data_IF_303275787134
#
_entry.id   IF_303275787134
#
_cell.length_a   1.000
_cell.length_b   1.000
_cell.length_c   1.000
_cell.angle_alpha   90.00
_cell.angle_beta   90.00
_cell.angle_gamma   90.00
#
_symmetry.space_group_name_H-M   'P 1'
#
loop_
_entity.id
_entity.type
_entity.pdbx_description
1 polymer ?
#
# COMPACT_ATOMS: atom_id res chain seq x y z
N UNK A 1 -10.21 26.25 -3.63
CA UNK A 1 -11.37 25.56 -4.53
C UNK A 1 -10.61 24.69 -5.42
N UNK A 2 -9.51 23.76 -4.64
CA UNK A 2 -9.72 22.31 -5.98
C UNK A 2 -9.64 21.56 -4.95
N UNK A 3 -11.17 21.23 -4.56
CA UNK A 3 -10.80 19.92 -3.51
C UNK A 3 -12.66 19.26 -4.20
N UNK A 4 -12.66 18.57 -5.18
CA UNK A 4 -13.41 17.87 -5.17
C UNK A 4 -13.79 16.47 -6.54
N UNK A 5 -12.31 16.65 -7.31
CA UNK A 5 -12.55 15.47 -8.29
C UNK A 5 -11.99 13.76 -7.46
N UNK A 6 -11.67 13.70 -6.25
CA UNK A 6 -11.84 12.43 -5.52
C UNK A 6 -13.16 12.17 -5.12
N UNK A 7 -14.08 12.69 -4.56
CA UNK A 7 -15.48 12.04 -4.76
C UNK A 7 -15.75 11.73 -5.58
N UNK A 8 -15.06 10.46 -6.45
CA UNK A 8 -15.83 9.49 -6.99
C UNK A 8 -16.79 8.60 -5.88
N UNK A 9 -17.97 9.41 -5.67
CA UNK A 9 -18.93 8.31 -5.23
C UNK A 9 -18.68 6.43 -5.51
N UNK A 10 -17.98 6.34 -4.54
CA UNK A 10 -18.20 5.00 -4.60
C UNK A 10 -19.22 3.79 -4.71
N UNK A 11 -20.26 4.49 -5.36
CA UNK A 11 -21.66 3.89 -5.50
C UNK A 11 -21.72 3.59 -7.05
N UNK A 12 -20.84 3.68 -8.00
CA UNK A 12 -20.26 2.86 -9.08
C UNK A 12 -20.14 1.46 -8.97
N UNK A 13 -20.84 0.45 -8.77
CA UNK A 13 -21.18 -0.78 -9.60
C UNK A 13 -20.03 -1.79 -8.84
N UNK A 14 -20.68 -2.53 -7.97
CA UNK A 14 -20.14 -4.23 -7.92
C UNK A 14 -20.35 -4.36 -9.16
N UNK A 15 -19.14 -4.25 -10.55
CA UNK A 15 -19.18 -4.57 -11.60
C UNK A 15 -18.47 -6.05 -10.98
N UNK A 16 -19.32 -7.03 -11.80
CA UNK A 16 -19.10 -8.22 -11.50
C UNK A 16 -18.24 -8.73 -11.87
N UNK A 17 -17.30 -9.74 -11.50
CA UNK A 17 -15.71 -10.24 -12.16
C UNK A 17 -15.96 -10.46 -13.59
N UNK A 18 -15.32 -9.78 -13.98
CA UNK A 18 -15.41 -10.28 -16.18
C UNK A 18 -15.14 -11.50 -15.99
N UNK A 19 -16.01 -12.57 -17.05
CA UNK A 19 -16.56 -13.50 -17.20
C UNK A 19 -15.12 -14.55 -17.24
N UNK A 20 -15.27 -13.45 -18.74
CA UNK A 20 -13.78 -14.78 -19.67
C UNK A 20 -12.17 -13.83 -19.10
N UNK A 21 -11.53 -14.57 -19.97
CA UNK A 21 -10.02 -14.50 -19.52
C UNK A 21 -9.95 -12.88 -20.04
N UNK A 22 -10.20 -12.26 -21.81
CA UNK A 22 -9.88 -11.25 -22.57
C UNK A 22 -10.40 -10.28 -21.55
N UNK A 23 -11.42 -10.46 -21.00
CA UNK A 23 -12.49 -9.18 -20.76
C UNK A 23 -11.52 -8.70 -19.30
N UNK A 24 -10.93 -9.71 -18.54
CA UNK A 24 -10.17 -9.67 -17.35
C UNK A 24 -9.05 -9.19 -17.77
N UNK A 25 -7.84 -9.01 -18.76
CA UNK A 25 -7.26 -8.62 -19.12
C UNK A 25 -7.44 -7.52 -19.52
N UNK A 26 -8.46 -7.16 -20.20
CA UNK A 26 -8.82 -5.52 -21.11
C UNK A 26 -9.01 -4.95 -19.56
N UNK A 27 -9.86 -5.28 -18.87
CA UNK A 27 -9.98 -4.82 -17.76
C UNK A 27 -9.08 -4.13 -16.76
N UNK A 28 -8.24 -4.82 -16.34
CA UNK A 28 -6.73 -4.42 -15.49
C UNK A 28 -6.03 -3.69 -16.73
N UNK A 29 -5.74 -4.02 -18.20
CA UNK A 29 -5.22 -2.76 -18.78
C UNK A 29 -5.99 -1.52 -18.55
N UNK A 30 -7.48 -1.49 -18.87
CA UNK A 30 -7.95 -0.43 -18.88
C UNK A 30 -8.01 0.38 -17.43
N UNK A 31 -7.73 -0.24 -16.76
CA UNK A 31 -7.51 0.62 -15.25
C UNK A 31 -6.57 1.15 -15.08
N UNK A 32 -5.16 0.29 -15.37
CA UNK A 32 -4.24 1.11 -15.43
C UNK A 32 -3.94 2.02 -16.38
N UNK A 33 -4.49 1.89 -17.40
CA UNK A 33 -4.07 2.97 -18.60
C UNK A 33 -5.10 4.43 -17.66
N UNK A 34 -5.91 4.08 -17.46
CA UNK A 34 -7.18 5.22 -16.67
C UNK A 34 -5.99 5.70 -15.40
N UNK A 35 -5.70 5.27 -14.74
CA UNK A 35 -4.94 5.68 -13.58
C UNK A 35 -3.43 6.19 -13.69
N UNK A 36 -2.98 5.20 -14.84
CA UNK A 36 -1.39 6.17 -15.85
C UNK A 36 -1.73 7.73 -15.86
N UNK A 37 -3.13 7.79 -17.13
CA UNK A 37 -3.63 8.90 -17.01
C UNK A 37 -4.15 9.96 -16.46
N UNK A 38 -4.57 9.69 -15.45
CA UNK A 38 -4.89 10.50 -13.70
C UNK A 38 -3.46 10.62 -13.34
N UNK A 39 -2.69 9.72 -13.12
CA UNK A 39 -1.01 10.25 -11.96
C UNK A 39 -0.84 10.81 -13.23
N UNK A 40 -0.22 11.05 -14.83
CA UNK A 40 0.28 11.86 -15.58
C UNK A 40 -0.66 13.60 -16.02
N UNK A 41 -1.76 13.24 -15.21
CA UNK A 41 -2.56 14.37 -15.80
C UNK A 41 -2.04 16.40 -15.06
N UNK A 42 -1.76 17.20 -16.27
CA UNK A 42 -1.47 18.39 -15.48
C UNK A 42 -1.56 18.45 -14.23
N UNK A 43 -2.51 18.67 -13.62
CA UNK A 43 -3.64 18.96 -12.80
C UNK A 43 -2.29 18.06 -11.92
N UNK A 44 -2.55 16.86 -11.99
CA UNK A 44 -2.27 15.66 -11.09
C UNK A 44 -0.62 15.94 -10.64
N UNK A 45 0.26 15.97 -11.74
CA UNK A 45 1.39 16.64 -11.96
C UNK A 45 1.98 17.75 -10.70
N UNK A 46 1.17 19.16 -11.29
CA UNK A 46 1.18 20.33 -10.71
C UNK A 46 0.79 19.92 -8.89
N UNK A 47 0.18 19.36 -8.52
CA UNK A 47 -0.45 19.50 -7.07
C UNK A 47 0.92 18.80 -6.33
N UNK A 48 1.06 17.42 -7.00
CA UNK A 48 2.69 16.79 -6.46
C UNK A 48 3.49 17.06 -6.10
N UNK A 49 4.03 18.50 -7.02
CA UNK A 49 4.87 19.31 -7.32
C UNK A 49 4.66 20.16 -6.18
N UNK A 50 3.96 21.33 -6.36
CA UNK A 50 3.16 22.03 -5.16
C UNK A 50 3.49 21.31 -3.79
N UNK A 51 3.01 20.10 -3.39
CA UNK A 51 2.64 19.35 -2.02
C UNK A 51 4.09 19.07 -2.11
N UNK A 52 5.46 18.84 -2.95
CA UNK A 52 6.77 18.46 -2.47
C UNK A 52 7.55 19.47 -2.10
N UNK A 53 6.89 21.06 -2.60
CA UNK A 53 7.81 22.14 -2.41
C UNK A 53 7.47 22.68 -1.11
N UNK A 54 6.55 22.19 -0.47
CA UNK A 54 5.44 23.02 0.60
C UNK A 54 6.00 22.16 1.88
N UNK A 55 6.35 20.47 1.58
CA UNK A 55 6.70 19.13 2.09
C UNK A 55 7.50 18.09 1.77
N UNK A 56 8.99 18.76 1.64
CA UNK A 56 9.87 17.90 0.81
C UNK A 56 10.16 16.82 1.45
N UNK A 57 9.37 16.32 2.66
CA UNK A 57 9.89 15.03 3.68
C UNK A 57 9.44 13.85 2.72
N UNK A 58 10.41 12.87 2.12
CA UNK A 58 9.66 12.03 1.42
C UNK A 58 8.93 10.77 2.46
N UNK A 59 8.15 9.96 2.13
CA UNK A 59 7.58 9.51 3.07
C UNK A 59 7.03 8.34 2.33
N UNK A 60 7.42 6.60 3.26
CA UNK A 60 7.72 5.45 2.74
C UNK A 60 6.47 5.32 3.93
N UNK A 61 5.55 4.11 3.43
CA UNK A 61 4.32 3.41 4.01
C UNK A 61 4.83 2.31 3.86
N UNK A 62 5.06 1.42 5.16
CA UNK A 62 5.15 -0.23 4.80
C UNK A 62 3.97 -0.70 5.61
N UNK A 63 3.29 -1.22 4.42
CA UNK A 63 2.03 -1.70 5.11
C UNK A 63 1.46 -2.68 4.49
N UNK A 64 0.28 -3.43 4.81
CA UNK A 64 -0.29 -5.17 4.46
C UNK A 64 -0.79 -4.61 3.18
N UNK A 65 -0.96 -5.49 2.32
CA UNK A 65 -1.37 -6.24 0.84
C UNK A 65 -2.50 -5.59 0.84
N UNK A 66 -3.55 -5.85 2.07
CA UNK A 66 -5.00 -5.66 1.90
C UNK A 66 -5.67 -3.95 1.22
N UNK A 67 -6.31 -4.36 0.20
CA UNK A 67 -6.49 -3.42 -0.69
C UNK A 67 -7.21 -1.80 0.01
N UNK A 68 -7.56 -2.42 1.27
CA UNK A 68 -8.40 -1.05 2.12
C UNK A 68 -7.64 -0.12 2.60
N UNK A 69 -6.59 -0.64 3.21
CA UNK A 69 -5.18 0.70 3.33
C UNK A 69 -4.83 1.72 2.21
N UNK A 70 -5.52 2.48 2.12
CA UNK A 70 -5.36 3.40 0.74
C UNK A 70 -4.59 4.54 1.51
N UNK A 71 -3.77 5.10 2.18
CA UNK A 71 -2.90 6.32 2.40
C UNK A 71 -3.45 7.64 2.15
N UNK A 72 -3.39 7.54 0.77
CA UNK A 72 -3.30 8.74 0.13
C UNK A 72 -4.73 8.91 -0.06
N UNK A 73 -5.25 8.28 0.01
CA UNK A 73 -7.12 9.01 0.21
C UNK A 73 -7.30 9.10 1.74
N UNK A 74 -6.93 7.85 2.38
CA UNK A 74 -7.14 8.15 3.99
C UNK A 74 -6.62 9.82 4.54
N UNK A 75 -5.74 10.55 3.68
CA UNK A 75 -5.11 11.45 4.03
C UNK A 75 -4.95 12.21 3.13
N UNK A 76 -5.88 12.77 2.43
CA UNK A 76 -6.37 13.27 1.28
C UNK A 76 -4.58 14.12 0.15
N UNK A 77 -4.08 13.12 0.47
CA UNK A 77 -2.34 13.70 -0.39
C UNK A 77 -2.37 12.66 -0.97
N UNK A 78 -2.20 14.00 -2.54
CA UNK A 78 -2.13 13.89 -3.41
C UNK A 78 -1.19 12.36 -4.28
N UNK A 79 -1.97 11.58 -5.25
CA UNK A 79 -0.97 10.14 -5.17
C UNK A 79 0.17 10.68 -5.36
N UNK A 80 1.02 9.17 -5.45
CA UNK A 80 2.40 9.38 -5.31
C UNK A 80 3.15 10.22 -4.16
N UNK A 81 2.89 10.73 -3.54
CA UNK A 81 3.47 11.61 -2.61
C UNK A 81 3.96 10.44 -1.28
N UNK A 82 2.97 9.42 -0.96
CA UNK A 82 3.09 8.20 -0.72
C UNK A 82 3.49 7.07 -0.96
N UNK A 83 4.80 6.58 -0.72
CA UNK A 83 5.36 6.01 -1.62
C UNK A 83 5.61 4.16 -0.52
N UNK A 84 4.22 3.45 -1.41
CA UNK A 84 4.16 2.09 -0.65
C UNK A 84 5.12 0.85 -0.71
N UNK A 85 5.59 0.27 0.18
CA UNK A 85 5.96 -1.22 0.35
C UNK A 85 4.57 -1.63 0.92
N UNK A 86 4.39 -2.99 -0.02
CA UNK A 86 3.47 -3.84 0.42
C UNK A 86 3.23 -5.41 0.60
N UNK A 87 3.42 -5.62 1.78
CA UNK A 87 3.51 -7.53 1.91
C UNK A 87 2.60 -7.91 3.27
N UNK A 88 2.23 -9.20 2.95
CA UNK A 88 1.02 -9.80 3.52
C UNK A 88 1.19 -9.40 5.33
N UNK A 89 0.40 -8.98 5.71
CA UNK A 89 0.88 -8.58 7.00
C UNK A 89 1.26 -7.56 7.42
N UNK A 90 2.21 -6.48 5.99
CA UNK A 90 3.02 -5.72 6.54
C UNK A 90 3.79 -6.19 7.01
N UNK A 91 4.39 -7.33 6.92
CA UNK A 91 5.93 -7.87 7.39
C UNK A 91 6.64 -7.45 6.48
N UNK A 92 7.52 -7.38 6.88
CA UNK A 92 9.48 -6.77 6.55
C UNK A 92 10.04 -6.97 7.98
N UNK A 93 11.42 -7.49 7.19
CA UNK A 93 12.26 -7.12 8.56
C UNK A 93 13.76 -6.95 7.09
N UNK A 94 14.27 -6.09 8.10
CA UNK A 94 15.30 -4.70 7.90
C UNK A 94 16.80 -6.12 7.74
N UNK A 95 16.60 -7.50 8.05
CA UNK A 95 17.75 -8.19 7.74
C UNK A 95 17.63 -9.14 6.15
N UNK A 96 16.34 -8.88 5.65
CA UNK A 96 16.30 -9.28 4.45
C UNK A 96 17.00 -8.43 3.44
N UNK A 97 17.45 -9.11 2.47
CA UNK A 97 18.68 -8.58 1.58
C UNK A 97 17.94 -7.74 0.74
N UNK A 98 16.93 -8.23 -0.30
CA UNK A 98 16.37 -7.41 -0.77
C UNK A 98 15.43 -6.13 -0.50
N UNK A 99 14.53 -6.22 0.86
CA UNK A 99 14.02 -5.19 0.40
C UNK A 99 14.93 -4.30 1.76
N UNK A 100 16.00 -4.58 2.29
CA UNK A 100 16.84 -3.85 3.12
C UNK A 100 17.72 -2.91 1.87
N UNK A 101 17.62 -3.68 0.70
CA UNK A 101 18.70 -3.01 -0.65
C UNK A 101 17.59 -1.61 -0.83
N UNK A 102 16.59 -2.23 -0.99
CA UNK A 102 15.61 -1.76 -1.96
C UNK A 102 15.20 -0.14 -0.83
N UNK A 103 14.90 -0.38 0.59
CA UNK A 103 14.29 0.72 1.18
C UNK A 103 15.81 1.82 1.50
N UNK A 104 17.17 1.46 1.36
CA UNK A 104 18.25 2.01 1.22
C UNK A 104 18.45 2.92 0.37
N UNK A 105 17.89 2.42 -0.93
CA UNK A 105 18.36 3.11 -1.82
C UNK A 105 17.12 4.34 -1.74
N UNK A 106 16.22 3.89 -1.31
CA UNK A 106 14.82 5.24 -1.17
C UNK A 106 15.36 6.39 -0.39
N UNK A 107 16.20 5.38 0.92
CA UNK A 107 17.07 6.52 1.91
C UNK A 107 17.67 7.26 1.21
N UNK A 108 18.96 6.63 0.65
CA UNK A 108 19.79 7.20 -0.37
C UNK A 108 19.54 8.47 -1.56
N UNK A 109 18.20 7.75 -1.66
CA UNK A 109 17.48 8.72 -2.60
C UNK A 109 16.76 10.08 -1.79
N UNK A 110 16.21 10.10 -0.62
CA UNK A 110 15.87 11.83 -0.03
C UNK A 110 17.44 11.77 0.44
N UNK A 111 18.31 11.62 0.92
CA UNK A 111 19.25 12.09 1.36
C UNK A 111 19.99 12.85 0.04
N UNK A 112 20.09 12.20 -1.22
CA UNK A 112 21.04 13.00 -1.98
C UNK A 112 20.24 14.26 -2.68
N UNK A 113 18.87 14.57 -2.47
CA UNK A 113 18.32 15.58 -2.96
C UNK A 113 17.96 16.56 -1.52
N UNK A 114 18.34 16.51 -0.56
CA UNK A 114 18.53 17.31 0.70
C UNK A 114 17.43 17.11 1.40
N UNK A 115 16.62 15.86 1.53
CA UNK A 115 15.46 16.00 1.99
C UNK A 115 15.41 15.10 3.36
N UNK A 116 14.48 14.76 4.16
CA UNK A 116 14.42 13.94 5.68
C UNK A 116 13.23 12.65 4.49
N UNK A 117 13.40 11.68 5.44
CA UNK A 117 12.60 10.55 4.89
C UNK A 117 11.84 10.28 6.48
N UNK A 118 10.24 9.92 6.44
CA UNK A 118 9.70 9.74 7.36
C UNK A 118 9.27 8.24 7.11
N UNK A 119 9.28 7.02 8.00
CA UNK A 119 8.74 6.13 7.74
C UNK A 119 7.32 5.46 8.50
N UNK A 120 6.01 5.76 7.42
CA UNK A 120 5.21 4.88 8.24
C UNK A 120 5.18 3.29 8.58
N UNK A 121 5.50 2.72 9.93
CA UNK A 121 5.29 1.86 10.21
C UNK A 121 3.87 0.92 10.80
N UNK A 122 3.33 0.36 9.32
CA UNK A 122 1.94 0.11 9.87
C UNK A 122 1.22 -1.04 10.20
N UNK A 123 0.03 -1.03 11.10
CA UNK A 123 -0.43 -2.40 11.07
C UNK A 123 -1.83 -1.70 10.69
N UNK A 124 -3.09 -2.94 10.68
CA UNK A 124 -4.16 -2.58 10.60
C UNK A 124 -5.37 -3.87 11.06
N UNK A 125 -6.44 -2.66 11.85
CA UNK A 125 -7.53 -3.67 12.13
C UNK A 125 -9.20 -3.01 11.97
N UNK A 126 -10.21 -3.96 12.23
CA UNK A 126 -11.22 -3.26 11.91
C UNK A 126 -12.12 -3.16 13.78
N UNK A 127 -12.48 -2.20 13.79
CA UNK A 127 -12.95 -1.79 15.31
C UNK A 127 -14.51 -2.94 15.53
N UNK A 128 -15.17 -2.23 14.56
CA UNK A 128 -16.67 -3.19 14.25
C UNK A 128 -16.55 -5.06 14.08
N UNK A 129 -15.55 -5.39 13.83
CA UNK A 129 -15.15 -7.00 13.87
C UNK A 129 -14.06 -7.47 13.63
N UNK A 130 -13.30 -7.76 14.26
CA UNK A 130 -11.93 -8.55 14.75
C UNK A 130 -11.79 -9.78 13.42
N UNK A 131 -12.80 -10.45 12.86
CA UNK A 131 -12.22 -11.04 11.32
C UNK A 131 -12.52 -10.37 10.18
N UNK A 132 -12.22 -9.18 10.48
CA UNK A 132 -11.76 -8.11 9.25
C UNK A 132 -10.94 -7.24 9.47
N UNK A 133 -9.62 -7.84 10.76
CA UNK A 133 -8.73 -7.44 10.67
C UNK A 133 -7.58 -8.11 10.00
N UNK A 134 -6.51 -8.04 10.40
CA UNK A 134 -5.36 -8.52 9.99
C UNK A 134 -5.53 -9.64 9.53
N UNK A 135 -5.66 -10.68 8.34
CA UNK A 135 -5.47 -11.90 8.24
C UNK A 135 -4.31 -12.51 7.92
N UNK A 136 -3.37 -11.35 7.46
CA UNK A 136 -1.47 -11.62 7.81
C UNK A 136 -1.46 -12.05 9.23
N UNK A 137 -1.68 -11.57 10.08
CA UNK A 137 -1.56 -12.06 11.80
C UNK A 137 -2.54 -13.03 12.25
N UNK A 138 -3.86 -13.63 11.69
CA UNK A 138 -4.76 -14.62 12.23
C UNK A 138 -6.07 -13.14 12.88
N UNK A 139 -5.76 -12.12 12.66
CA UNK A 139 -6.45 -10.92 13.06
C UNK A 139 -6.56 -11.26 15.07
N UNK A 140 -5.24 -11.16 14.63
CA UNK A 140 -4.30 -10.67 16.16
C UNK A 140 -3.88 -9.28 15.64
N UNK A 141 -4.61 -8.32 16.48
CA UNK A 141 -3.99 -6.85 16.19
C UNK A 141 -3.36 -6.85 17.28
N UNK A 142 -2.79 -7.04 18.80
CA UNK A 142 -1.40 -7.48 19.49
C UNK A 142 -0.48 -7.81 18.91
N UNK A 143 -0.46 -9.30 17.86
CA UNK A 143 0.87 -9.73 17.22
C UNK A 143 0.92 -8.49 16.32
N UNK A 144 0.52 -8.45 15.17
CA UNK A 144 0.17 -7.30 14.64
C UNK A 144 1.25 -5.79 15.17
N UNK A 145 0.83 -5.01 16.10
CA UNK A 145 1.44 -3.91 16.92
C UNK A 145 2.51 -4.31 17.70
N UNK A 146 3.11 -5.85 18.10
CA UNK A 146 4.07 -6.24 18.52
C UNK A 146 5.55 -6.23 17.57
N UNK A 147 5.27 -6.84 15.99
CA UNK A 147 5.27 -6.86 15.03
C UNK A 147 6.04 -5.67 14.68
N UNK A 148 4.49 -4.76 14.56
CA UNK A 148 5.53 -3.16 14.02
C UNK A 148 6.03 -2.30 14.40
N UNK A 149 6.30 -2.35 16.12
CA UNK A 149 7.34 -2.22 16.85
C UNK A 149 8.21 -2.57 16.65
N UNK A 150 8.61 -4.25 16.57
CA UNK A 150 10.12 -4.74 16.36
C UNK A 150 10.60 -3.92 14.55
N UNK A 151 10.01 -3.64 13.97
CA UNK A 151 10.10 -3.30 12.71
C UNK A 151 10.13 -1.94 12.77
N UNK A 152 9.95 -1.10 13.47
CA UNK A 152 10.00 0.23 13.82
C UNK A 152 11.98 0.17 14.34
N UNK A 153 11.46 -0.53 15.35
CA UNK A 153 13.02 -0.67 16.06
C UNK A 153 14.46 -1.20 15.30
N UNK A 154 13.86 -1.99 14.43
CA UNK A 154 14.97 -2.37 13.53
C UNK A 154 15.72 -1.22 12.00
N UNK A 155 14.43 -0.72 12.31
CA UNK A 155 15.03 0.99 10.71
C UNK A 155 15.74 1.77 12.15
N UNK A 156 14.60 2.12 13.17
CA UNK A 156 15.85 2.83 14.22
C UNK A 156 17.23 2.57 14.07
N UNK A 157 17.73 1.18 14.69
CA UNK A 157 19.14 0.78 14.60
C UNK A 157 19.55 1.04 13.82
N UNK A 158 19.13 0.51 11.97
CA UNK A 158 20.03 1.04 11.13
C UNK A 158 20.51 2.63 10.14
N UNK A 159 19.19 3.22 10.55
CA UNK A 159 19.35 4.77 10.27
C UNK A 159 19.20 5.83 11.29
N UNK A 160 19.93 5.07 12.51
CA UNK A 160 20.16 6.04 13.92
C UNK A 160 19.06 6.59 14.56
N UNK A 161 19.59 6.65 16.24
CA UNK A 161 18.72 6.88 16.85
C UNK A 161 18.52 8.69 17.30
N UNK A 162 19.52 9.06 16.30
CA UNK A 162 19.59 10.98 16.91
C UNK A 162 18.08 11.13 15.68
N UNK A 163 17.46 10.45 14.95
CA UNK A 163 16.81 10.77 13.44
C UNK A 163 16.82 11.86 12.77
N UNK A 164 18.38 12.19 12.47
CA UNK A 164 18.40 13.32 12.21
C UNK A 164 18.08 13.21 10.09
N UNK A 165 18.09 11.94 9.65
CA UNK A 165 17.96 11.83 7.98
C UNK A 165 16.52 10.87 8.44
N UNK A 166 16.15 9.76 8.90
CA UNK A 166 14.84 9.11 8.63
C UNK A 166 14.45 8.92 9.78
N UNK A 167 13.21 9.30 10.28
CA UNK A 167 12.38 8.67 11.40
C UNK A 167 11.13 8.13 11.07
N UNK A 168 11.59 6.70 11.67
CA UNK A 168 10.24 5.64 11.70
C UNK A 168 9.13 6.26 12.71
N UNK A 169 7.86 5.89 12.77
CA UNK A 169 6.46 6.01 13.13
C UNK A 169 5.90 4.77 12.95
N UNK A 170 5.41 3.95 14.12
CA UNK A 170 4.29 2.96 14.24
C UNK A 170 3.06 3.69 14.10
N UNK A 171 1.93 3.62 13.10
CA UNK A 171 0.56 3.50 12.95
C UNK A 171 0.42 2.93 12.59
N UNK A 172 -1.19 2.71 13.27
CA UNK A 172 -2.42 1.70 13.15
C UNK A 172 -3.55 2.23 12.45
N UNK A 173 -4.03 1.62 11.68
CA UNK A 173 -5.11 1.97 10.57
C UNK A 173 -6.37 0.63 10.75
N UNK A 174 -7.41 1.47 11.11
CA UNK A 174 -8.44 1.57 11.81
C UNK A 174 -9.40 1.40 10.60
N UNK A 175 -9.46 0.40 10.08
CA UNK A 175 -10.58 -0.21 8.59
C UNK A 175 -11.72 0.72 8.55
N UNK A 176 -12.66 0.93 9.61
CA UNK A 176 -13.84 0.56 9.15
C UNK A 176 -14.34 2.21 9.02
N UNK A 177 -13.11 3.68 9.65
CA UNK A 177 -13.21 4.90 9.81
C UNK A 177 -12.09 5.13 8.68
N UNK A 178 -11.20 4.35 7.84
CA UNK A 178 -9.98 4.94 7.40
C UNK A 178 -9.64 5.60 8.34
N UNK A 179 -9.13 5.55 9.97
CA UNK A 179 -8.57 6.34 10.79
C UNK A 179 -7.07 5.54 11.00
N UNK A 180 -6.42 6.98 11.56
CA UNK A 180 -4.98 6.19 11.89
C UNK A 180 -5.02 6.66 13.23
N UNK A 181 -4.17 5.53 13.79
CA UNK A 181 -3.74 5.63 15.30
C UNK A 181 -1.68 5.74 15.19
N UNK A 182 -1.87 7.24 15.92
CA UNK A 182 -0.09 7.67 15.69
C UNK A 182 0.16 7.32 17.51
N UNK A 183 1.38 6.08 17.31
CA UNK A 183 1.95 6.10 18.41
C UNK A 183 3.62 6.22 17.96
N UNK A 184 3.22 7.14 19.39
CA UNK A 184 4.47 8.20 20.10
C UNK A 184 5.56 7.70 20.82
N UNK A 185 6.20 8.49 21.90
CA UNK A 185 7.42 8.25 22.62
C UNK A 185 6.41 7.57 24.08
N UNK A 186 7.10 5.99 24.47
CA UNK A 186 6.67 5.41 25.67
C UNK A 186 5.55 4.64 25.31
N UNK A 187 4.09 4.29 25.97
CA UNK A 187 3.00 3.99 25.57
C UNK A 187 1.98 4.77 24.89
N UNK A 188 2.88 6.25 24.73
CA UNK A 188 1.60 7.06 23.86
C UNK A 188 1.11 6.86 23.08
N UNK A 189 -0.47 6.77 22.55
CA UNK A 189 -1.06 6.59 21.52
C UNK A 189 -2.25 7.82 20.79
N UNK A 190 -2.14 8.41 19.95
CA UNK A 190 -3.43 9.07 19.78
C UNK A 190 -4.31 8.50 18.32
N UNK A 191 -5.22 8.39 18.47
CA UNK A 191 -6.59 7.91 17.59
C UNK A 191 -6.99 9.16 17.45
N UNK A 192 -6.48 9.24 15.91
CA UNK A 192 -6.86 10.75 15.27
C UNK A 192 -8.63 10.53 15.03
N UNK A 193 -9.43 9.33 15.12
CA UNK A 193 -10.44 9.34 15.01
C UNK A 193 -11.83 10.42 16.12
N UNK A 194 -10.29 10.40 17.09
CA UNK A 194 -11.04 10.77 18.69
C UNK A 194 -10.79 12.58 18.77
N UNK A 195 -10.23 12.88 17.58
CA UNK A 195 -10.13 14.36 17.26
C UNK A 195 -11.05 14.90 16.64
N UNK A 196 -11.61 16.08 16.89
CA UNK A 196 -12.64 17.49 16.10
C UNK A 196 -11.62 18.05 15.32
N UNK A 197 -12.12 19.11 14.26
CA UNK A 197 -11.33 20.31 13.80
C UNK A 197 -10.74 20.79 14.99
N UNK A 198 -9.98 20.62 15.35
CA UNK A 198 -7.98 21.31 16.62
C UNK A 198 -7.64 22.94 15.39
N UNK A 199 -7.55 23.77 15.95
CA UNK A 199 -6.42 24.71 14.78
C UNK A 199 -5.60 24.28 15.05
N UNK A 200 -4.64 24.46 13.72
CA UNK A 200 -3.55 24.13 13.51
C UNK A 200 -2.52 23.94 14.37
N UNK A 201 -2.34 25.27 15.38
CA UNK A 201 -1.21 25.29 16.41
C UNK A 201 -1.49 24.18 17.52
N UNK A 202 -2.58 23.94 17.97
CA UNK A 202 -2.83 22.58 18.82
C UNK A 202 -2.14 21.61 18.37
N UNK A 203 -2.39 21.17 16.84
CA UNK A 203 -1.93 20.08 16.41
C UNK A 203 -0.37 19.45 16.21
N UNK A 204 -0.14 21.57 16.28
CA UNK A 204 1.73 20.70 16.56
C UNK A 204 2.47 20.46 17.57
N UNK A 205 1.27 21.26 18.52
CA UNK A 205 1.94 20.64 20.19
C UNK A 205 2.01 19.71 20.22
N UNK A 206 0.61 19.06 19.66
CA UNK A 206 0.34 17.46 20.20
C UNK A 206 1.42 16.56 18.88
N UNK A 207 1.76 16.97 17.92
CA UNK A 207 2.42 16.15 17.28
C UNK A 207 3.97 15.95 18.45
N UNK A 208 4.25 17.44 18.73
CA UNK A 208 5.68 17.51 19.62
C UNK A 208 5.88 17.30 20.48
N UNK A 209 4.75 16.47 21.58
CA UNK A 209 4.63 15.98 22.50
C UNK A 209 4.35 14.61 22.19
N UNK A 210 4.07 14.17 21.32
CA UNK A 210 4.23 12.61 21.18
C UNK A 210 4.94 12.38 20.66
N UNK A 211 6.27 12.61 19.62
CA UNK A 211 7.69 12.88 18.77
C UNK A 211 8.32 13.96 19.37
N UNK A 212 8.67 14.27 20.65
CA UNK A 212 9.71 14.96 21.11
C UNK A 212 11.48 15.04 20.23
N UNK A 213 11.94 14.16 19.61
CA UNK A 213 12.89 14.23 19.27
C UNK A 213 12.30 14.42 17.83
N UNK A 214 11.50 14.46 16.62
CA UNK A 214 11.41 14.35 15.70
C UNK A 214 11.77 15.88 15.35
N UNK A 215 12.23 16.21 14.06
CA UNK A 215 12.96 17.20 13.76
C UNK A 215 11.78 18.16 13.17
N UNK A 216 11.83 19.36 13.24
CA UNK A 216 10.92 20.37 13.46
C UNK A 216 10.37 19.98 11.61
N UNK A 217 11.34 19.71 10.07
CA UNK A 217 10.65 19.64 8.86
C UNK A 217 9.72 18.50 9.26
N UNK A 218 10.36 17.66 9.47
CA UNK A 218 9.52 15.86 9.75
C UNK A 218 7.89 16.69 10.34
N UNK A 219 8.02 16.97 11.42
CA UNK A 219 6.63 17.58 12.13
C UNK A 219 6.36 18.21 11.09
N UNK A 220 6.45 19.13 10.62
CA UNK A 220 5.78 20.11 9.62
C UNK A 220 4.96 19.27 8.73
N UNK A 221 5.72 18.21 8.39
CA UNK A 221 5.24 17.91 7.22
C UNK A 221 4.48 16.21 7.13
N UNK A 222 4.58 15.73 8.56
CA UNK A 222 3.56 14.94 8.95
C UNK A 222 2.24 15.75 9.13
N UNK A 223 2.13 17.00 9.76
CA UNK A 223 1.15 17.62 10.11
C UNK A 223 -0.13 17.59 8.91
N UNK A 224 -0.17 17.96 7.97
CA UNK A 224 -0.73 17.99 6.54
C UNK A 224 -1.63 16.55 6.14
N UNK A 225 -0.84 15.56 6.71
CA UNK A 225 -1.10 14.07 6.30
C UNK A 225 -2.27 13.74 7.76
N UNK A 226 -1.96 13.86 8.99
CA UNK A 226 -2.67 13.96 10.47
C UNK A 226 -3.95 15.18 9.65
N UNK A 227 -4.25 15.51 9.06
CA UNK A 227 -5.23 16.90 9.06
C UNK A 227 -6.06 16.31 7.84
N UNK A 228 -5.34 15.91 6.59
CA UNK A 228 -6.17 15.21 5.98
C UNK A 228 -6.97 13.92 6.43
N UNK A 229 -6.77 13.41 7.44
CA UNK A 229 -6.66 12.15 7.86
C UNK A 229 -8.08 12.25 8.80
N UNK A 230 -8.12 13.55 9.75
CA UNK A 230 -9.16 13.70 10.19
C UNK A 230 -10.47 14.40 9.13
N UNK A 231 -9.94 15.11 8.06
CA UNK A 231 -10.62 15.13 7.47
C UNK A 231 -11.82 14.01 6.67
N UNK A 232 -10.99 13.07 6.25
CA UNK A 232 -11.29 12.45 5.36
C UNK A 232 -12.29 11.34 6.55
N UNK A 233 -11.97 11.14 7.87
CA UNK A 233 -12.35 10.08 8.56
C UNK A 233 -14.52 11.24 9.29
N UNK A 234 -14.29 12.38 9.05
CA UNK A 234 -15.34 13.38 8.85
C UNK A 234 -16.04 12.88 7.76
N UNK A 235 -15.57 12.48 6.66
CA UNK A 235 -16.28 12.43 5.25
C UNK A 235 -16.80 11.40 5.16
N UNK A 236 -15.99 10.03 5.78
CA UNK A 236 -16.49 8.83 5.90
C UNK A 236 -17.67 8.39 6.80
N UNK A 237 -17.63 9.18 7.97
CA UNK A 237 -18.90 9.06 8.84
C UNK A 237 -19.53 9.91 8.61
N UNK A 238 -20.05 10.69 7.51
CA UNK A 238 -21.06 11.72 7.04
C UNK A 238 -21.77 11.21 6.15
N UNK A 239 -20.67 10.22 5.16
CA UNK A 239 -20.95 9.71 3.85
C UNK A 239 -21.88 8.30 4.58
N UNK A 240 -22.37 7.53 5.64
CA UNK A 240 -22.49 6.62 5.93
C UNK A 240 -22.02 5.34 4.88
N UNK A 241 -20.77 5.45 4.63
CA UNK A 241 -20.06 4.40 3.70
C UNK A 241 -20.70 3.09 4.31
N UNK A 242 -21.28 2.15 3.38
CA UNK A 242 -21.65 0.94 4.23
C UNK A 242 -20.39 0.45 4.21
N UNK A 243 -20.41 -0.63 5.82
CA UNK A 243 -18.54 -1.21 5.72
C UNK A 243 -18.53 -2.07 4.51
N UNK A 244 -17.64 -1.58 3.77
CA UNK A 244 -17.20 -2.60 2.77
C UNK A 244 -17.15 -4.25 2.81
N UNK A 245 -18.32 -4.61 2.16
CA UNK A 245 -18.83 -5.95 2.14
C UNK A 245 -17.39 -6.61 2.44
N UNK A 246 -17.88 -7.60 3.52
CA UNK A 246 -16.72 -8.06 4.82
C UNK A 246 -16.01 -9.60 4.10
N UNK A 247 -16.87 -9.75 2.39
CA UNK A 247 -15.79 -10.92 1.73
C UNK A 247 -15.37 -10.68 0.87
N UNK A 248 -13.78 -10.87 1.34
CA UNK A 248 -12.60 -10.81 0.34
C UNK A 248 -13.27 -11.58 -1.12
N UNK A 249 -13.48 -10.74 -2.45
CA UNK A 249 -13.93 -11.30 -3.50
C UNK A 249 -12.68 -11.29 -4.83
N UNK A 250 -11.19 -11.20 -3.88
CA UNK A 250 -9.98 -10.83 -4.69
C UNK A 250 -10.04 -12.48 -5.72
N UNK A 251 -9.78 -11.64 -6.99
CA UNK A 251 -9.46 -12.79 -7.93
C UNK A 251 -8.37 -12.40 -8.81
N UNK A 252 -7.60 -11.64 -8.52
CA UNK A 252 -6.25 -10.97 -8.86
C UNK A 252 -5.37 -11.59 -7.98
N UNK A 253 -4.19 -12.49 -8.07
CA UNK A 253 -2.62 -12.63 -7.72
C UNK A 253 -2.16 -11.73 -8.28
N UNK A 254 -1.51 -10.23 -7.55
CA UNK A 254 -0.80 -9.52 -8.06
C UNK A 254 0.60 -9.74 -7.74
N UNK A 255 1.69 -10.37 -7.64
CA UNK A 255 3.44 -10.76 -7.69
C UNK A 255 4.21 -9.41 -8.12
N UNK A 256 4.84 -8.48 -7.12
CA UNK A 256 5.85 -8.12 -7.41
C UNK A 256 5.53 -6.32 -6.97
N UNK A 257 6.19 -5.56 -7.56
CA UNK A 257 6.04 -4.20 -7.23
C UNK A 257 5.11 -3.79 -8.68
N UNK A 258 4.75 -2.30 -7.90
CA UNK A 258 4.39 -1.34 -9.03
C UNK A 258 2.68 -1.26 -9.19
N UNK A 259 1.76 -1.64 -8.29
CA UNK A 259 0.88 -1.90 -8.50
C UNK A 259 -0.27 -0.63 -7.71
N UNK A 260 0.68 0.77 -7.36
CA UNK A 260 0.01 1.79 -7.06
C UNK A 260 -1.43 1.95 -7.59
N UNK A 261 -1.86 1.60 -8.91
CA UNK A 261 -2.98 1.82 -9.79
C UNK A 261 -3.82 0.93 -9.17
N UNK A 262 -3.60 -0.55 -8.30
CA UNK A 262 -4.57 -1.50 -8.20
C UNK A 262 -4.55 -1.27 -6.66
N UNK A 263 -5.71 -0.51 -6.83
CA UNK A 263 -6.45 -0.08 -5.25
C UNK A 263 -7.89 0.00 -4.87
N UNK A 264 -8.36 -1.12 -6.09
CA UNK A 264 -10.09 -1.21 -6.15
C UNK A 264 -9.87 -2.42 -5.16
N UNK A 265 -11.10 -2.10 -3.78
CA UNK A 265 -11.43 -2.95 -3.14
C UNK A 265 -11.89 -4.22 -3.67
N UNK A 266 -11.82 -5.79 -3.17
CA UNK A 266 -11.68 -6.73 -4.08
C UNK A 266 -11.66 -7.14 -4.96
N UNK A 267 -10.69 -6.31 -5.93
CA UNK A 267 -9.98 -6.88 -7.42
C UNK A 267 -8.59 -7.92 -6.63
N UNK A 268 -7.46 -7.19 -5.58
CA UNK A 268 -6.54 -8.24 -5.84
C UNK A 268 -5.59 -8.24 -4.37
N UNK A 269 -5.26 -9.21 -4.29
CA UNK A 269 -4.36 -9.54 -3.51
C UNK A 269 -3.07 -9.50 -3.75
N UNK A 270 -1.97 -8.46 -2.73
CA UNK A 270 -0.48 -8.09 -3.42
C UNK A 270 0.31 -8.62 -2.93
N UNK A 271 0.98 -9.55 -3.21
CA UNK A 271 2.43 -9.76 -2.61
C UNK A 271 3.40 -9.31 -2.94
N UNK A 272 4.22 -8.35 -1.92
CA UNK A 272 5.31 -7.93 -2.55
C UNK A 272 6.55 -9.14 -2.28
N UNK A 273 8.35 -8.47 -3.03
CA UNK A 273 9.01 -9.62 -2.67
C UNK A 273 9.76 -9.59 -1.60
N UNK A 274 9.20 -9.50 -0.57
CA UNK A 274 9.94 -9.09 0.74
C UNK A 274 10.04 -9.99 1.82
N UNK A 275 9.53 -11.23 1.50
CA UNK A 275 9.73 -12.14 2.17
C UNK A 275 11.24 -12.96 1.76
N UNK A 276 11.51 -14.10 2.84
CA UNK A 276 13.15 -15.09 2.36
C UNK A 276 12.59 -15.95 2.02
N UNK A 277 11.20 -16.74 1.74
CA UNK A 277 10.43 -17.55 1.52
C UNK A 277 9.22 -16.71 0.57
N UNK A 278 8.92 -16.29 -0.38
CA UNK A 278 7.82 -15.66 -1.48
C UNK A 278 7.05 -16.61 -1.68
N UNK A 279 7.16 -17.96 -1.78
CA UNK A 279 6.57 -18.90 -2.18
C UNK A 279 5.43 -19.17 -0.79
N UNK A 280 5.81 -18.70 0.04
CA UNK A 280 4.61 -19.18 1.07
C UNK A 280 3.39 -18.36 1.24
N UNK A 281 3.95 -16.64 1.06
CA UNK A 281 2.62 -15.51 0.93
C UNK A 281 2.05 -16.02 -0.68
N UNK A 282 2.61 -16.76 -1.35
CA UNK A 282 2.07 -16.55 -3.10
C UNK A 282 1.03 -17.62 -2.66
N UNK A 283 1.45 -18.74 -2.16
CA UNK A 283 0.35 -20.07 -1.69
C UNK A 283 -0.66 -19.63 -1.00
N UNK A 284 -0.37 -18.64 -0.19
CA UNK A 284 -1.32 -18.07 1.29
C UNK A 284 -2.49 -17.52 0.58
N UNK A 285 -1.87 -16.46 -0.52
CA UNK A 285 -2.81 -15.57 -1.49
C UNK A 285 -3.51 -16.72 -2.65
N UNK A 286 -3.11 -17.48 -3.23
CA UNK A 286 -3.64 -17.96 -3.77
C UNK A 286 -4.59 -19.05 -3.66
N UNK A 287 -4.39 -19.82 -1.84
CA UNK A 287 -5.48 -20.36 -1.58
C UNK A 287 -6.65 -19.43 -0.71
N UNK A 288 -6.86 -18.13 -0.98
CA UNK A 288 -7.63 -17.19 -0.50
C UNK A 288 -8.53 -17.09 -1.99
N UNK A 289 -7.99 -16.87 -3.34
CA UNK A 289 -8.48 -16.92 -4.44
C UNK A 289 -9.18 -18.19 -4.05
N UNK A 290 -8.34 -19.22 -4.32
CA UNK A 290 -8.72 -20.47 -4.66
C UNK A 290 -10.31 -20.92 -3.75
N UNK A 291 -10.23 -20.44 -2.64
CA UNK A 291 -11.32 -20.53 -1.21
C UNK A 291 -12.73 -19.96 -2.07
N UNK A 292 -12.24 -18.01 -2.82
CA UNK A 292 -13.46 -17.59 -3.24
C UNK A 292 -14.07 -17.75 -4.19
N UNK A 293 -13.34 -19.07 -5.08
CA UNK A 293 -14.36 -19.74 -6.35
C UNK A 293 -14.83 -21.12 -5.68
N UNK A 294 -14.24 -21.35 -4.77
CA UNK A 294 -15.08 -22.78 -4.58
C UNK A 294 -16.36 -22.42 -3.54
N UNK A 295 -16.32 -20.95 -2.97
CA UNK A 295 -17.37 -20.45 -2.52
C UNK A 295 -18.73 -19.39 -3.15
N UNK A 296 -18.31 -19.95 -4.20
CA UNK A 296 -18.91 -19.20 -5.37
C UNK A 296 -18.83 -17.44 -5.45
N UNK A 297 -17.98 -17.09 -4.70
CA UNK A 297 -17.99 -15.06 -4.94
C UNK A 297 -17.26 -14.76 -5.98
N UNK A 298 -16.84 -15.84 -7.01
CA UNK A 298 -15.99 -15.36 -8.45
C UNK A 298 -15.96 -16.62 -8.88
N UNK A 299 -16.17 -16.41 -10.27
CA UNK A 299 -16.35 -17.56 -11.22
C UNK A 299 -14.70 -18.27 -11.17
N UNK A 300 -15.22 -19.62 -11.34
CA UNK A 300 -13.75 -20.94 -11.31
C UNK A 300 -12.81 -20.69 -12.37
N UNK A 301 -13.44 -20.22 -13.53
CA UNK A 301 -12.40 -19.51 -14.74
C UNK A 301 -11.71 -18.50 -14.56
N UNK A 302 -11.38 -17.34 -13.98
CA UNK A 302 -11.56 -16.48 -13.92
C UNK A 302 -10.39 -15.53 -13.06
N UNK A 303 -9.55 -16.66 -12.46
CA UNK A 303 -8.42 -16.11 -11.34
C UNK A 303 -7.22 -15.80 -12.59
N UNK A 304 -6.35 -14.68 -12.25
CA UNK A 304 -5.29 -14.35 -13.25
C UNK A 304 -4.16 -14.03 -12.16
N UNK A 305 -3.11 -14.87 -12.30
CA UNK A 305 -1.66 -13.90 -11.59
C UNK A 305 -1.21 -13.39 -12.63
N UNK A 306 -0.55 -12.00 -12.01
CA UNK A 306 -0.20 -10.79 -12.65
C UNK A 306 1.20 -10.65 -11.01
N UNK A 307 2.37 -10.79 -12.35
CA UNK A 307 3.51 -10.55 -12.12
C UNK A 307 3.58 -8.64 -12.66
N UNK A 308 4.83 -8.25 -11.62
CA UNK A 308 5.26 -6.70 -12.39
C UNK A 308 6.69 -6.29 -11.41
N UNK A 309 7.17 -5.91 -12.02
CA UNK A 309 8.25 -5.36 -11.97
C UNK A 309 8.81 -3.97 -12.17
N UNK A 310 9.30 -3.07 -11.08
CA UNK A 310 9.14 -1.17 -11.19
C UNK A 310 10.72 -1.01 -12.28
N UNK A 311 10.32 0.07 -12.97
CA UNK A 311 11.60 0.37 -13.65
C UNK A 311 11.43 1.95 -13.58
N UNK A 312 12.69 2.67 -13.11
CA UNK A 312 12.58 4.39 -13.02
C UNK A 312 13.37 4.96 -14.71
N UNK A 313 14.35 4.52 -15.13
CA UNK A 313 15.26 4.51 -16.10
C UNK A 313 14.36 4.38 -17.19
N UNK A 314 13.81 5.02 -18.02
CA UNK A 314 13.22 4.32 -19.31
C UNK A 314 14.19 3.98 -20.53
N UNK A 315 15.93 4.46 -20.35
CA UNK A 315 16.74 4.37 -20.88
C UNK A 315 17.29 3.27 -19.85
N UNK A 316 18.64 2.74 -21.08
CA UNK A 316 19.73 2.04 -20.29
C UNK A 316 18.70 0.34 -20.40
N UNK A 317 19.33 -0.39 -19.11
CA UNK A 317 19.20 -2.05 -18.58
C UNK A 317 17.81 -2.05 -17.89
N UNK A 318 17.19 -1.01 -16.93
CA UNK A 318 16.65 -0.69 -16.36
C UNK A 318 15.00 -1.41 -16.23
N UNK A 319 14.60 -1.32 -17.83
CA UNK A 319 13.18 -2.26 -18.32
C UNK A 319 13.55 -3.44 -18.77
N UNK A 320 15.11 -4.16 -18.96
CA UNK A 320 15.59 -5.22 -19.36
C UNK A 320 15.29 -5.99 -18.03
N UNK A 321 16.18 -5.48 -16.98
CA UNK A 321 16.17 -5.95 -15.78
C UNK A 321 14.50 -5.96 -14.65
N UNK A 322 13.76 -5.01 -15.11
CA UNK A 322 12.48 -5.28 -14.63
C UNK A 322 11.79 -6.55 -15.28
N UNK A 323 11.92 -6.97 -16.54
CA UNK A 323 11.50 -7.99 -17.52
C UNK A 323 11.63 -9.13 -16.24
N UNK A 324 13.10 -9.23 -16.46
CA UNK A 324 13.57 -10.08 -15.98
C UNK A 324 13.08 -10.62 -14.58
N UNK A 325 12.92 -9.95 -14.09
CA UNK A 325 12.27 -9.89 -12.62
C UNK A 325 10.83 -10.19 -13.04
N UNK A 326 9.61 -9.30 -13.55
CA UNK A 326 8.92 -10.10 -13.42
C UNK A 326 8.49 -11.80 -13.85
N UNK A 327 9.13 -11.97 -15.40
CA UNK A 327 9.13 -13.52 -15.65
C UNK A 327 9.57 -14.13 -15.08
N UNK A 328 10.70 -14.43 -14.18
CA UNK A 328 11.23 -15.04 -12.63
C UNK A 328 9.71 -14.74 -11.74
N UNK A 329 9.57 -14.08 -11.15
CA UNK A 329 8.70 -13.73 -10.44
C UNK A 329 7.44 -15.09 -10.81
N UNK A 330 6.80 -14.89 -11.98
CA UNK A 330 5.81 -15.58 -12.49
C UNK A 330 5.63 -16.99 -12.46
N UNK A 331 7.42 -17.46 -13.12
CA UNK A 331 7.18 -19.01 -13.33
C UNK A 331 7.91 -19.39 -11.65
N UNK A 332 8.40 -18.70 -11.00
CA UNK A 332 8.33 -19.31 -9.66
C UNK A 332 6.93 -19.32 -9.24
N UNK A 333 6.27 -18.47 -9.35
CA UNK A 333 4.67 -18.38 -8.22
C UNK A 333 4.01 -19.17 -8.69
N UNK A 334 3.91 -19.98 -9.95
CA UNK A 334 3.36 -20.85 -11.28
C UNK A 334 4.21 -22.20 -10.30
N UNK A 335 5.28 -22.56 -10.13
CA UNK A 335 5.96 -23.17 -9.68
C UNK A 335 5.43 -24.09 -8.03
N UNK A 336 5.22 -22.91 -7.51
CA UNK A 336 4.60 -22.87 -6.25
C UNK A 336 3.20 -23.38 -6.24
N UNK A 337 2.22 -22.94 -6.77
CA UNK A 337 0.69 -22.52 -7.12
C UNK A 337 0.81 -24.36 -7.54
N UNK A 338 1.12 -24.98 -8.98
CA UNK A 338 1.48 -26.07 -9.30
C UNK A 338 1.46 -27.11 -7.95
N UNK A 339 2.86 -27.25 -7.17
CA UNK A 339 3.19 -27.51 -6.41
C UNK A 339 2.12 -28.06 -5.20
N UNK A 340 1.31 -26.89 -4.83
CA UNK A 340 0.63 -26.73 -3.88
C UNK A 340 -1.10 -26.79 -3.96
N UNK A 341 -1.30 -26.09 -5.20
CA UNK A 341 -2.76 -26.16 -5.74
C UNK A 341 -2.92 -26.32 -6.81
N UNK A 342 -2.78 -27.85 -7.69
CA UNK A 342 -2.96 -28.16 -8.75
C UNK A 342 -3.83 -27.59 -9.44
N UNK A 343 -5.13 -27.94 -8.67
CA UNK A 343 -5.80 -27.34 -9.19
C UNK A 343 -6.56 -26.30 -9.82
N UNK A 344 -5.95 -25.43 -9.13
CA UNK A 344 -6.11 -23.30 -9.43
C UNK A 344 -4.89 -23.42 -10.98
N UNK A 345 -3.83 -23.94 -10.83
CA UNK A 345 -2.92 -23.60 -11.66
C UNK A 345 -3.26 -24.09 -13.31
N UNK A 346 -4.40 -24.76 -13.42
CA UNK A 346 -5.04 -25.60 -14.36
C UNK A 346 -5.76 -23.95 -15.30
N UNK A 347 -6.50 -23.81 -14.21
CA UNK A 347 -7.36 -22.37 -14.65
C UNK A 347 -6.94 -21.25 -14.46
N UNK A 348 -5.90 -20.76 -13.82
CA UNK A 348 -5.10 -19.70 -13.46
C UNK A 348 -4.49 -18.74 -14.48
N UNK A 349 -4.88 -17.98 -14.82
CA UNK A 349 -4.22 -17.16 -16.82
C UNK A 349 -3.07 -16.56 -16.06
N UNK A 350 -1.89 -16.55 -16.41
CA UNK A 350 -0.64 -15.73 -16.24
C UNK A 350 -0.21 -14.59 -16.77
N UNK A 351 0.07 -13.52 -16.30
CA UNK A 351 0.13 -12.20 -16.98
C UNK A 351 1.74 -11.42 -16.59
N UNK A 352 2.44 -10.77 -16.68
CA UNK A 352 3.62 -10.32 -16.67
C UNK A 352 3.64 -8.95 -16.95
N UNK A 353 3.95 -8.13 -16.51
CA UNK A 353 3.94 -6.81 -16.88
C UNK A 353 5.46 -5.84 -16.41
N UNK A 354 5.73 -4.47 -16.74
CA UNK A 354 6.87 -4.09 -16.12
C UNK A 354 6.14 -2.49 -15.98
N UNK A 355 6.36 -1.94 -14.89
CA UNK A 355 6.00 -0.56 -14.37
C UNK A 355 6.61 0.94 -14.41
N UNK A 356 6.72 1.97 -15.21
CA UNK A 356 7.22 2.77 -15.10
C UNK A 356 7.06 3.28 -13.73
N UNK A 357 7.73 3.96 -12.98
CA UNK A 357 8.02 4.62 -11.99
C UNK A 357 7.54 6.21 -12.18
N UNK A 358 7.73 6.67 -13.01
CA UNK A 358 7.30 8.12 -13.38
C UNK A 358 6.08 8.30 -14.00
N UNK A 359 5.52 6.98 -14.80
CA UNK A 359 3.96 7.62 -15.73
C UNK A 359 3.13 6.49 -14.50
N UNK A 360 3.26 5.67 -13.92
CA UNK A 360 2.07 4.32 -13.36
C UNK A 360 1.74 3.61 -14.63
N UNK A 361 2.41 4.04 -15.79
CA UNK A 361 2.09 2.84 -17.16
C UNK A 361 2.69 1.43 -16.89
N UNK A 362 1.99 0.42 -16.84
CA UNK A 362 2.29 -0.73 -17.23
C UNK A 362 2.29 -1.11 -18.76
N UNK A 363 3.81 -2.06 -19.01
CA UNK A 363 3.62 -2.80 -20.30
C UNK A 363 3.27 -3.92 -19.79
N UNK A 364 3.08 -4.99 -20.62
CA UNK A 364 2.72 -6.49 -20.73
C UNK A 364 4.02 -6.60 -21.32
N UNK A 365 4.50 -8.03 -20.81
CA UNK A 365 5.88 -8.31 -21.42
C UNK A 365 5.64 -9.86 -22.19
N UNK A 366 4.59 -10.28 -21.36
CA UNK A 366 4.08 -12.08 -21.56
C UNK A 366 2.73 -11.82 -20.96
#
# INVERSE_FOLDING_TARGET
MIASRFSRDSTEESKDVPVTRDEQIEYILKLNREHAAEFCGPDARAARALYRAQHPTEVAVLKCMDGRIHGPVATKTPLGILQPFRNIGGKFDMGWPHFQMVLHDWVRYAVSRGRHGLILVTYHFSAGNRHRGCAGFDYDTEAAIAFTRKLKAQIDRVYGMGHQVVYPIQVGFETDEDAFILHGAGDESVELATLTKVSEGNFVALLQRIYPDMPQRILLDLLPLVQGNIEHIAEVRASKRPVVEVEHREWILALGRGFDWMHAPNTALIVGPWSHNLEGPVVTAARIIKKNMTEGRVPIESAILLTSAIYRDPAGSDPLLAREKALFLRDMALVAIRRDLPGLAEVLTPFAGIVDMNTRQMKVVE
#
